data_IF_326575776860
#
_entry.id   IF_326575776860
#
_cell.length_a   1.000
_cell.length_b   1.000
_cell.length_c   1.000
_cell.angle_alpha   90.00
_cell.angle_beta   90.00
_cell.angle_gamma   90.00
#
_symmetry.space_group_name_H-M   'P 1'
#
loop_
_entity.id
_entity.type
_entity.pdbx_description
1 polymer ?
#
# COMPACT_ATOMS: atom_id res chain seq x y z
N UNK A 1 -5.18 -4.23 5.09
CA UNK A 1 -5.41 -4.72 6.47
C UNK A 1 -4.72 -5.04 7.40
N UNK A 2 -4.33 -4.42 8.77
CA UNK A 2 -3.73 -4.81 9.99
C UNK A 2 -4.00 -5.93 10.27
N UNK A 3 -2.89 -6.79 10.31
CA UNK A 3 -3.21 -8.52 11.32
C UNK A 3 -3.11 -7.96 12.94
N UNK A 4 -4.03 -7.80 13.58
CA UNK A 4 -4.07 -7.57 14.90
C UNK A 4 -3.16 -8.53 15.55
N UNK A 5 -3.81 -9.85 15.44
CA UNK A 5 -2.38 -10.32 16.13
C UNK A 5 -0.90 -10.64 16.05
N UNK A 6 -0.20 -9.59 14.72
CA UNK A 6 1.27 -9.27 14.78
C UNK A 6 1.14 -7.94 15.72
N UNK A 7 0.45 -7.21 16.25
CA UNK A 7 0.43 -6.38 16.68
C UNK A 7 -0.25 -6.19 18.46
N UNK A 8 0.49 -7.15 19.27
CA UNK A 8 -0.38 -7.44 20.21
C UNK A 8 -0.14 -6.58 21.52
N UNK A 9 0.63 -5.38 21.47
CA UNK A 9 1.31 -4.64 22.26
C UNK A 9 0.79 -3.21 21.47
N UNK A 10 0.47 -2.92 20.49
CA UNK A 10 0.14 -1.91 19.84
C UNK A 10 -1.48 -1.18 20.21
N UNK A 11 -1.26 0.06 21.35
CA UNK A 11 -2.44 0.27 21.18
C UNK A 11 -2.37 1.83 20.16
N UNK A 12 -3.28 2.16 19.30
CA UNK A 12 -3.56 3.48 18.71
C UNK A 12 -3.64 4.57 19.13
N UNK A 13 -4.55 4.39 20.10
CA UNK A 13 -4.58 6.06 20.85
C UNK A 13 -3.18 6.35 21.88
N UNK A 14 -2.14 5.53 21.81
CA UNK A 14 -0.83 5.85 21.73
C UNK A 14 0.36 6.10 21.42
N UNK A 15 0.36 5.30 20.22
CA UNK A 15 1.33 4.99 19.14
C UNK A 15 0.44 5.64 18.22
N UNK A 16 -0.92 5.96 17.89
CA UNK A 16 -1.04 6.13 16.52
C UNK A 16 -1.40 4.98 15.70
N UNK A 17 -2.01 5.40 14.62
CA UNK A 17 -2.79 4.39 13.44
C UNK A 17 -1.72 3.14 13.05
N UNK A 18 -2.26 2.03 12.84
CA UNK A 18 -1.28 0.94 12.49
C UNK A 18 -2.02 0.72 10.83
N UNK A 19 -2.39 1.21 10.42
CA UNK A 19 -3.46 1.17 9.16
C UNK A 19 -2.24 2.72 8.16
N UNK A 20 -1.22 2.43 8.13
CA UNK A 20 -0.29 3.80 7.59
C UNK A 20 0.35 3.35 6.81
N UNK A 21 0.72 3.71 4.96
CA UNK A 21 1.63 3.98 4.32
C UNK A 21 3.38 3.29 4.87
N UNK A 22 3.05 4.22 5.87
CA UNK A 22 5.16 3.79 6.37
C UNK A 22 5.03 2.73 7.43
N UNK A 23 4.20 1.99 7.78
CA UNK A 23 3.79 0.61 8.51
C UNK A 23 3.59 -0.62 7.85
N UNK A 24 3.10 -0.49 6.70
CA UNK A 24 2.66 -1.34 5.34
C UNK A 24 3.98 -1.34 4.30
N UNK A 25 4.47 -0.13 4.54
CA UNK A 25 6.09 -0.43 3.47
C UNK A 25 7.23 -1.35 4.40
N UNK A 26 6.87 -1.05 5.99
CA UNK A 26 8.01 -1.40 6.86
C UNK A 26 8.04 -2.88 7.16
N UNK A 27 6.29 -3.09 7.91
CA UNK A 27 6.14 -4.32 8.02
C UNK A 27 5.06 -5.19 6.94
N UNK A 28 5.60 -5.49 5.70
CA UNK A 28 4.70 -5.73 4.88
C UNK A 28 3.73 -7.43 5.81
N UNK A 29 4.57 -8.17 6.32
CA UNK A 29 4.00 -9.50 6.93
C UNK A 29 3.29 -8.93 7.81
N UNK A 30 2.80 -7.85 8.22
CA UNK A 30 1.80 -7.76 9.51
C UNK A 30 0.47 -7.27 8.68
N UNK A 31 0.31 -7.04 8.03
CA UNK A 31 -0.55 -6.69 6.78
C UNK A 31 -1.05 -7.89 5.64
N UNK A 32 -2.41 -7.72 5.96
CA UNK A 32 -3.32 -8.90 4.74
C UNK A 32 -3.96 -8.15 3.26
N UNK A 33 -3.54 -8.17 2.49
CA UNK A 33 -3.96 -7.95 1.04
C UNK A 33 -5.98 -8.49 0.85
N UNK A 34 -6.37 -7.67 0.91
CA UNK A 34 -7.96 -7.98 0.50
C UNK A 34 -7.95 -9.07 -0.84
N UNK A 35 -7.15 -8.79 -2.11
CA UNK A 35 -7.25 -9.19 -3.08
C UNK A 35 -7.16 -10.61 -3.30
N UNK A 36 -6.51 -11.06 -2.54
CA UNK A 36 -5.65 -12.65 -2.37
C UNK A 36 -5.34 -13.32 -0.73
N UNK A 37 -5.75 -12.45 0.35
CA UNK A 37 -5.83 -12.82 1.36
C UNK A 37 -4.19 -13.44 1.68
N UNK A 38 -3.29 -12.85 1.11
CA UNK A 38 -2.20 -12.98 1.55
C UNK A 38 -1.14 -11.74 2.16
N UNK A 39 -0.27 -12.33 3.13
CA UNK A 39 0.61 -10.96 3.29
C UNK A 39 1.64 -10.10 1.93
N UNK A 40 1.83 -8.59 2.73
CA UNK A 40 2.85 -8.16 1.86
C UNK A 40 3.61 -8.49 1.40
N UNK A 41 4.98 -9.63 2.03
CA UNK A 41 5.72 -10.60 1.68
C UNK A 41 5.90 -11.53 1.30
N UNK A 42 4.65 -11.83 0.99
CA UNK A 42 4.16 -13.37 -0.28
C UNK A 42 4.38 -12.89 -1.28
N UNK A 43 4.29 -13.78 -2.23
CA UNK A 43 4.34 -13.67 -3.71
C UNK A 43 2.77 -13.11 -3.90
N UNK A 44 2.62 -12.29 -5.05
CA UNK A 44 1.74 -11.38 -5.58
C UNK A 44 0.83 -12.37 -6.43
N UNK A 45 -0.21 -11.88 -5.95
CA UNK A 45 -1.64 -12.63 -6.59
C UNK A 45 -1.15 -12.21 -8.04
N UNK A 46 -1.19 -11.11 -8.22
CA UNK A 46 -1.02 -10.95 -9.97
C UNK A 46 0.05 -9.96 -10.11
N UNK A 47 0.76 -10.03 -11.53
CA UNK A 47 1.97 -9.44 -11.91
C UNK A 47 1.45 -8.97 -13.10
N UNK A 48 1.75 -7.73 -13.40
CA UNK A 48 1.67 -7.39 -14.85
C UNK A 48 3.08 -6.20 -15.13
N UNK A 49 3.21 -6.12 -16.23
CA UNK A 49 4.59 -5.37 -16.73
C UNK A 49 4.28 -3.39 -16.40
N UNK A 50 5.44 -3.00 -16.04
CA UNK A 50 5.24 -1.68 -15.65
C UNK A 50 4.98 -1.05 -16.61
N UNK A 51 4.49 -0.27 -16.33
CA UNK A 51 3.72 1.12 -18.10
C UNK A 51 4.04 2.29 -17.73
N UNK A 52 5.41 2.48 -18.11
CA UNK A 52 5.35 4.00 -18.16
C UNK A 52 4.07 5.10 -18.36
N UNK A 53 3.96 5.92 -17.64
CA UNK A 53 3.12 7.08 -17.69
C UNK A 53 3.34 7.74 -18.81
N UNK A 54 2.65 7.98 -20.14
CA UNK A 54 2.87 8.89 -21.49
C UNK A 54 2.34 9.83 -21.22
N UNK A 55 3.38 10.86 -21.34
CA UNK A 55 2.90 12.26 -21.23
C UNK A 55 2.57 13.03 -22.27
N UNK A 56 1.42 12.92 -21.88
CA UNK A 56 0.15 13.72 -23.34
C UNK A 56 0.92 15.32 -23.02
N UNK A 57 1.22 15.47 -24.03
CA UNK A 57 1.42 16.89 -24.87
C UNK A 57 0.35 17.75 -24.79
N UNK A 58 -0.69 17.43 -24.99
CA UNK A 58 -2.03 17.84 -25.64
C UNK A 58 -2.65 17.94 -24.41
N UNK A 59 -2.63 17.54 -23.19
CA UNK A 59 -3.43 17.54 -22.14
C UNK A 59 -2.35 18.36 -20.91
N UNK A 60 -1.36 18.62 -21.17
CA UNK A 60 -0.40 19.99 -20.84
C UNK A 60 -0.63 20.96 -21.16
N UNK A 61 -1.22 21.39 -22.32
CA UNK A 61 -1.11 22.59 -23.00
C UNK A 61 -2.77 23.31 -22.41
N UNK A 62 -3.88 22.26 -21.75
CA UNK A 62 -4.65 22.87 -21.60
C UNK A 62 -4.60 23.58 -19.72
N UNK A 63 -3.85 23.21 -19.38
CA UNK A 63 -4.12 23.66 -17.36
C UNK A 63 -2.81 24.49 -17.79
N UNK A 64 -2.65 25.60 -18.76
CA UNK A 64 -2.08 26.56 -18.71
C UNK A 64 -2.57 28.24 -19.01
N UNK A 65 -3.88 28.06 -19.43
CA UNK A 65 -5.04 29.00 -19.65
C UNK A 65 -6.14 29.29 -18.38
#
# INVERSE_FOLDING_TARGET
>A
MPDYDMWPDHDENCHGPIDTEENQRNYPGSFIYQCCERYGDEDPCVTDWHRERKYDYETAKRQRF
#
